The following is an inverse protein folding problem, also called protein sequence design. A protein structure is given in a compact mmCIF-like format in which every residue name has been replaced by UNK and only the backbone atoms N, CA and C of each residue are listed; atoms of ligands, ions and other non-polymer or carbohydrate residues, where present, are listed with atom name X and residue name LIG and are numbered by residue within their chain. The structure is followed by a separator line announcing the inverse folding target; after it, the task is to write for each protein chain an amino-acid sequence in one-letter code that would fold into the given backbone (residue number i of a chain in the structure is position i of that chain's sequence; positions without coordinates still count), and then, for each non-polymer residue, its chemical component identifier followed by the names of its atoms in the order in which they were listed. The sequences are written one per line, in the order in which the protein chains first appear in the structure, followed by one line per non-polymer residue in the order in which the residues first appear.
data_IF_249875264698
#
_entry.id   IF_249875264698
#
_cell.length_a   1.000
_cell.length_b   1.000
_cell.length_c   1.000
_cell.angle_alpha   90.00
_cell.angle_beta   90.00
_cell.angle_gamma   90.00
#
_symmetry.space_group_name_H-M   'P 1'
#
loop_
_entity.id
_entity.type
_entity.pdbx_description
1 polymer ?
#
# COMPACT_ATOMS: atom_id res chain seq x y z
N UNK A 1 9.65 0.94 2.55
CA UNK A 1 9.26 -0.15 1.43
C UNK A 1 8.62 0.71 0.52
N UNK A 2 9.01 0.49 -0.63
CA UNK A 2 8.45 1.19 -2.24
C UNK A 2 6.90 0.46 -2.10
N UNK A 3 6.94 -0.90 -2.19
CA UNK A 3 5.83 -1.61 -2.68
C UNK A 3 5.77 -3.02 -1.67
N UNK A 4 6.41 -3.47 -1.51
CA UNK A 4 6.44 -4.91 -1.03
C UNK A 4 6.10 -6.01 -1.73
N UNK A 5 7.41 -6.15 -2.40
CA UNK A 5 7.01 -7.45 -3.61
C UNK A 5 6.97 -8.78 -2.65
N UNK A 6 7.75 -8.95 -1.98
CA UNK A 6 7.72 -10.25 -1.14
C UNK A 6 6.28 -10.26 -0.93
N UNK A 7 5.19 -9.26 -0.15
CA UNK A 7 4.48 -9.42 0.62
C UNK A 7 3.20 -9.56 -1.01
N UNK A 8 3.57 -8.89 -1.65
CA UNK A 8 2.86 -9.00 -2.97
C UNK A 8 2.65 -10.82 -3.34
N UNK A 9 3.84 -11.01 -3.88
CA UNK A 9 4.14 -12.76 -4.01
C UNK A 9 3.58 -13.37 -3.31
N UNK A 10 3.68 -13.42 -1.91
CA UNK A 10 2.83 -14.29 -0.61
C UNK A 10 1.69 -14.39 -1.05
N UNK A 11 0.67 -12.77 -1.11
CA UNK A 11 -0.80 -13.08 -1.73
C UNK A 11 -1.08 -14.09 -2.62
N UNK A 12 -0.43 -13.63 -3.92
CA UNK A 12 -0.85 -14.53 -5.00
C UNK A 12 -0.40 -15.71 -5.20
N UNK A 13 0.50 -16.45 -4.01
CA UNK A 13 1.07 -17.91 -3.73
C UNK A 13 -0.64 -18.41 -3.24
N UNK A 14 -1.57 -17.70 -2.49
CA UNK A 14 -2.77 -17.88 -1.54
C UNK A 14 -2.28 -18.33 -0.19
N UNK A 15 -0.71 -16.99 0.21
CA UNK A 15 -0.20 -16.51 1.46
C UNK A 15 -0.82 -15.76 2.06
N UNK A 16 -1.80 -16.02 3.40
CA UNK A 16 -2.06 -14.55 4.07
C UNK A 16 -0.83 -13.46 4.29
N UNK A 17 -0.92 -12.34 4.89
CA UNK A 17 0.35 -11.70 5.28
C UNK A 17 -0.15 -10.97 6.50
N UNK A 18 0.80 -10.58 7.06
CA UNK A 18 1.29 -9.45 8.02
C UNK A 18 2.01 -8.29 7.76
N UNK A 19 1.23 -7.36 7.42
CA UNK A 19 2.01 -5.99 7.15
C UNK A 19 1.92 -4.87 7.90
N UNK A 20 2.83 -3.99 8.14
CA UNK A 20 2.96 -3.14 8.88
C UNK A 20 2.24 -1.96 7.95
N UNK A 21 1.40 -1.35 8.19
CA UNK A 21 0.36 -0.26 7.54
C UNK A 21 1.26 0.79 7.48
N UNK A 22 2.59 0.84 6.19
CA UNK A 22 3.67 1.82 5.98
C UNK A 22 3.95 2.08 4.28
N UNK A 23 4.30 2.89 4.14
CA UNK A 23 4.37 3.08 2.42
C UNK A 23 3.70 2.32 1.35
N UNK A 24 4.40 1.69 0.40
CA UNK A 24 3.52 0.48 -0.50
C UNK A 24 2.77 -0.31 0.04
N UNK A 25 3.20 -0.86 0.92
CA UNK A 25 2.06 -2.19 1.52
C UNK A 25 0.90 -2.18 1.91
N UNK A 26 1.30 -0.62 2.36
CA UNK A 26 -0.84 -0.52 2.54
C UNK A 26 -1.38 -0.55 1.67
N UNK A 27 -1.25 -0.43 0.20
CA UNK A 27 -2.24 -0.80 -0.80
C UNK A 27 -2.43 -2.03 -1.06
N UNK A 28 -1.61 -3.03 -0.77
CA UNK A 28 -2.22 -3.99 -0.26
C UNK A 28 -2.67 -4.66 0.56
N UNK A 29 -3.53 -4.17 1.44
CA UNK A 29 -4.01 -4.23 2.55
C UNK A 29 -5.61 -3.97 2.05
N UNK A 30 -5.79 -3.93 0.96
CA UNK A 30 -7.45 -3.79 0.41
C UNK A 30 -8.34 -2.94 1.66
N UNK A 31 -8.00 -1.77 1.93
CA UNK A 31 -8.81 -1.04 2.77
C UNK A 31 -9.79 -0.52 1.97
N UNK A 32 -10.69 -0.59 2.98
CA UNK A 32 -12.09 -0.15 2.23
C UNK A 32 -12.80 1.16 3.69
N UNK A 33 -13.57 1.96 3.20
CA UNK A 33 -13.80 3.23 4.47
C UNK A 33 -15.16 2.01 4.96
N UNK A 34 -15.53 2.09 6.36
CA UNK A 34 -16.50 2.10 6.95
C UNK A 34 -17.81 2.50 6.56
N UNK A 35 -17.98 3.86 6.22
CA UNK A 35 -18.86 4.57 5.80
C UNK A 35 -19.66 4.34 4.70
N UNK A 36 -18.83 3.42 3.63
CA UNK A 36 -19.66 3.68 2.17
C UNK A 36 -19.08 2.07 1.80
N UNK A 37 -18.22 1.19 2.29
CA UNK A 37 -17.64 0.14 1.74
C UNK A 37 -16.60 0.31 0.26
N UNK A 38 -16.30 1.91 -0.10
CA UNK A 38 -15.65 1.59 -1.39
C UNK A 38 -14.12 1.69 -0.79
N UNK A 39 -13.43 0.67 -1.67
CA UNK A 39 -12.14 0.56 -1.93
C UNK A 39 -11.55 1.80 -1.83
N UNK A 40 -10.59 2.05 -1.13
CA UNK A 40 -9.54 3.66 -0.97
C UNK A 40 -8.91 3.44 -2.66
N UNK A 41 -8.96 4.98 -2.61
CA UNK A 41 -8.04 5.67 -3.86
C UNK A 41 -6.67 6.56 -3.62
N UNK A 42 -6.07 6.60 -4.52
CA UNK A 42 -4.89 7.38 -4.10
C UNK A 42 -5.00 8.76 -3.12
N UNK A 43 -5.97 9.43 -3.97
CA UNK A 43 -6.44 10.54 -2.82
C UNK A 43 -6.74 10.36 -1.00
N UNK A 44 -6.85 8.83 -0.97
CA UNK A 44 -7.37 8.59 0.02
C UNK A 44 -6.40 7.67 1.01
N UNK A 45 -5.50 7.60 0.51
CA UNK A 45 -4.10 6.97 0.64
C UNK A 45 -2.92 8.54 1.21
N UNK A 46 -3.61 9.05 0.31
CA UNK A 46 -2.49 10.51 0.39
C UNK A 46 -2.65 11.19 1.64
N UNK A 47 -3.97 11.33 1.87
CA UNK A 47 -4.59 11.73 3.38
C UNK A 47 -4.06 11.00 4.37
N UNK A 48 -3.64 9.84 4.86
CA UNK A 48 -3.29 9.22 6.01
C UNK A 48 -1.74 9.41 5.64
N UNK A 49 -1.42 9.48 4.72
CA UNK A 49 0.84 9.60 4.84
C UNK A 49 0.90 10.82 5.03
N UNK A 50 0.07 11.93 5.56
CA UNK A 50 0.72 12.34 7.14
C UNK A 50 0.95 11.88 8.09
N UNK A 51 2.26 12.06 8.83
CA UNK A 51 2.51 11.33 9.56
C UNK A 51 1.95 11.22 11.24
N UNK A 52 0.55 11.55 11.54
CA UNK A 52 0.19 11.84 12.71
C UNK A 52 -1.27 10.87 12.35
N UNK A 53 -1.88 10.79 11.66
CA UNK A 53 -3.37 10.08 10.97
C UNK A 53 -3.51 8.78 11.26
N UNK A 54 -2.67 7.77 11.60
CA UNK A 54 -2.34 6.49 11.24
C UNK A 54 -3.90 5.80 12.38
N UNK A 55 -3.78 6.44 13.91
CA UNK A 55 -4.41 5.94 14.65
C UNK A 55 -6.20 6.17 14.06
N UNK A 56 -6.19 7.49 13.79
CA UNK A 56 -7.83 7.88 13.65
C UNK A 56 -7.98 7.49 12.10
N UNK A 57 -7.33 6.19 11.47
CA UNK A 57 -7.86 5.56 10.01
C UNK A 57 -8.27 4.27 10.78
N UNK A 58 -7.33 3.95 11.45
CA UNK A 58 -7.53 2.26 11.94
C UNK A 58 -8.87 2.12 12.25
N UNK A 59 -9.76 3.10 12.87
CA UNK A 59 -11.23 3.12 13.33
C UNK A 59 -12.05 2.81 12.32
N UNK A 60 -11.81 3.69 11.18
CA UNK A 60 -12.43 4.41 10.08
C UNK A 60 -12.72 3.32 8.73
N UNK A 61 -11.76 2.40 8.73
CA UNK A 61 -11.47 1.14 7.51
C UNK A 61 -11.81 -0.50 8.04
N UNK A 62 -11.86 -0.97 7.39
CA UNK A 62 -11.88 -2.43 7.45
C UNK A 62 -10.56 -2.70 6.07
N UNK A 63 -10.19 -4.07 6.02
CA UNK A 63 -9.09 -4.71 5.35
C UNK A 63 -9.52 -5.84 4.96
N UNK A 64 -8.70 -6.68 3.78
CA UNK A 64 -9.00 -7.84 3.36
C UNK A 64 -8.81 -8.69 3.97
N UNK A 65 -9.41 -9.61 3.74
CA UNK A 65 -9.96 -11.26 4.76
C UNK A 65 -7.83 -12.03 4.60
N UNK A 66 -7.56 -11.61 3.52
CA UNK A 66 -6.15 -11.65 3.48
C UNK A 66 -4.86 -11.27 4.40
N UNK A 67 -5.25 -10.23 4.71
CA UNK A 67 -3.86 -9.32 5.52
C UNK A 67 -4.43 -8.98 7.19
N UNK A 68 -3.46 -9.09 7.73
CA UNK A 68 -3.77 -8.58 9.52
C UNK A 68 -2.80 -6.94 9.52
N UNK A 69 -3.10 -6.28 9.34
CA UNK A 69 -2.70 -4.51 9.59
C UNK A 69 -1.78 -4.79 10.75
N UNK A 70 -0.85 -4.17 10.60
CA UNK A 70 -0.39 -3.83 12.20
C UNK A 70 0.13 -2.57 12.28
N UNK A 71 -0.45 -1.63 12.85
CA UNK A 71 -0.11 -0.08 12.59
C UNK A 71 1.16 0.45 13.35
N UNK A 72 1.40 1.47 12.99
CA UNK A 72 2.75 1.83 13.27
C UNK A 72 1.92 2.71 14.69
N UNK A 73 2.99 2.68 15.60
CA UNK A 73 2.10 3.21 16.79
C UNK A 73 3.31 4.71 17.41
N UNK A 74 5.17 4.50 17.15
CA UNK A 74 5.79 5.20 17.29
C UNK A 74 6.40 5.81 16.12
N UNK A 75 6.43 6.72 15.58
CA UNK A 75 7.27 6.88 14.67
C UNK A 75 9.09 7.67 14.88
N UNK A 76 10.28 7.58 14.22
CA UNK A 76 11.55 7.51 14.74
C UNK A 76 12.26 8.52 13.94
N UNK A 77 13.26 9.40 14.21
CA UNK A 77 13.75 9.83 13.10
C UNK A 77 15.02 9.17 13.00
N UNK A 78 15.78 8.22 12.34
CA UNK A 78 16.58 8.08 11.42
C UNK A 78 17.53 9.01 10.89
N UNK A 79 18.90 8.39 10.79
CA UNK A 79 19.30 9.63 9.84
C UNK A 79 20.61 9.37 9.27
N UNK A 80 21.29 9.62 8.07
CA UNK A 80 22.66 9.33 8.07
C UNK A 80 23.35 10.76 7.53
N UNK A 81 24.84 10.83 7.56
CA UNK A 81 25.01 12.58 6.72
C UNK A 81 24.40 12.39 5.63
N UNK A 82 23.98 11.14 4.63
CA UNK A 82 23.56 11.53 3.47
C UNK A 82 21.97 11.65 3.20
N UNK A 83 21.34 11.23 4.08
CA UNK A 83 19.99 11.74 4.31
C UNK A 83 19.85 10.87 5.65
N UNK A 84 19.45 12.82 6.17
CA UNK A 84 19.63 13.33 7.61
C UNK A 84 18.42 13.27 8.72
N UNK A 85 17.25 12.68 7.12
CA UNK A 85 16.37 13.01 7.74
C UNK A 85 14.98 12.01 7.86
N UNK A 86 15.31 10.71 8.06
CA UNK A 86 14.39 9.42 7.44
C UNK A 86 13.44 9.45 8.71
N UNK A 87 12.25 8.89 8.63
CA UNK A 87 11.45 9.07 9.78
C UNK A 87 11.04 7.28 9.32
N UNK A 88 11.10 6.46 10.15
CA UNK A 88 10.80 5.09 10.56
C UNK A 88 9.62 5.08 11.35
N UNK A 89 8.62 3.93 10.93
CA UNK A 89 7.35 3.89 11.32
C UNK A 89 7.46 2.57 12.24
N UNK A 90 7.27 2.73 13.33
CA UNK A 90 7.84 1.56 14.46
C UNK A 90 6.79 1.12 14.76
N UNK A 91 6.52 -0.80 14.43
CA UNK A 91 5.05 -1.46 15.39
C UNK A 91 5.58 -1.98 16.54
N UNK A 92 4.41 -2.08 17.81
CA UNK A 92 4.91 -2.43 18.78
C UNK A 92 4.77 -4.32 19.10
N UNK A 93 5.66 -4.64 19.96
CA UNK A 93 5.50 -6.01 19.36
C UNK A 93 5.07 -6.86 19.92
N UNK A 94 3.91 -6.66 20.79
CA UNK A 94 2.54 -7.05 21.27
C UNK A 94 1.66 -7.16 20.56
N UNK A 95 1.43 -6.11 19.20
CA UNK A 95 0.52 -5.95 18.49
C UNK A 95 0.93 -7.09 17.27
N UNK A 96 2.33 -7.20 16.92
CA UNK A 96 2.68 -8.24 15.74
C UNK A 96 2.13 -9.89 16.51
N UNK A 97 2.43 -9.92 17.96
CA UNK A 97 2.32 -11.48 18.24
C UNK A 97 0.94 -11.66 18.12
N UNK A 98 -0.08 -10.74 18.35
CA UNK A 98 -1.35 -10.89 18.21
C UNK A 98 -1.68 -11.10 16.56
N UNK A 99 -1.17 -10.32 15.95
CA UNK A 99 -1.20 -11.07 14.72
C UNK A 99 -0.98 -12.35 14.04
N UNK A 100 0.07 -12.26 14.97
CA UNK A 100 0.95 -14.07 14.32
C UNK A 100 -0.39 -14.78 14.94
N UNK A 101 -0.58 -14.84 16.17
CA UNK A 101 -1.76 -15.48 17.02
C UNK A 101 -3.20 -15.49 16.07
N UNK A 102 -3.74 -14.53 15.81
CA UNK A 102 -4.87 -14.28 14.70
C UNK A 102 -4.38 -15.43 13.62
N UNK A 103 -3.33 -15.33 12.81
CA UNK A 103 -3.22 -16.70 11.55
C UNK A 103 -3.36 -17.88 12.26
N UNK A 104 -2.60 -18.32 13.11
CA UNK A 104 -2.22 -19.28 14.48
C UNK A 104 -3.74 -20.06 14.11
N UNK A 105 -4.53 -19.39 15.12
CA UNK A 105 -5.80 -19.53 15.96
C UNK A 105 -7.47 -19.44 14.89
N UNK A 106 -6.55 -18.93 13.15
CA UNK A 106 -7.39 -19.40 11.99
C UNK A 106 -7.46 -20.81 11.36
N UNK A 107 -6.44 -21.73 12.12
CA UNK A 107 -6.12 -23.13 11.60
C UNK A 107 -5.40 -22.94 10.37
N UNK A 108 -5.75 -24.05 9.52
CA UNK A 108 -5.41 -24.26 8.43
C UNK A 108 -6.13 -23.69 6.99
N UNK A 109 -7.14 -24.40 7.62
CA UNK A 109 -8.56 -24.01 6.24
C UNK A 109 -8.86 -22.30 6.22
N UNK A 110 -8.84 -21.73 7.60
CA UNK A 110 -8.95 -20.45 7.55
C UNK A 110 -7.73 -19.63 7.18
N UNK A 111 -6.57 -19.72 7.17
CA UNK A 111 -5.54 -19.20 5.98
C UNK A 111 -5.73 -19.71 4.75
N UNK A 112 -5.68 -20.83 4.30
CA UNK A 112 -6.30 -21.13 2.87
C UNK A 112 -7.42 -20.48 2.09
N UNK A 113 -8.35 -20.14 2.89
CA UNK A 113 -9.68 -19.27 2.42
C UNK A 113 -9.00 -18.33 2.37
N UNK A 114 -8.40 -17.57 3.24
CA UNK A 114 -8.11 -15.91 3.04
C UNK A 114 -6.88 -15.64 1.99
N UNK A 115 -6.21 -16.80 1.82
CA UNK A 115 -5.37 -16.52 0.69
C UNK A 115 -6.02 -16.47 -0.47
N UNK A 116 -6.85 -17.44 -0.28
CA UNK A 116 -7.69 -17.44 -2.52
C UNK A 116 -8.43 -16.40 -2.29
N UNK A 117 -8.98 -16.03 -1.26
CA UNK A 117 -9.88 -14.77 -1.15
C UNK A 117 -8.67 -13.06 -1.76
N UNK A 118 -7.50 -13.25 -1.00
CA UNK A 118 -6.21 -12.57 -1.11
C UNK A 118 -6.04 -12.23 -2.87
N UNK A 119 -5.77 -13.58 -2.93
CA UNK A 119 -5.09 -13.67 -4.71
C UNK A 119 -6.41 -13.27 -5.88
N UNK A 120 -7.79 -13.45 -5.64
CA UNK A 120 -8.94 -12.81 -5.74
C UNK A 120 -8.88 -11.67 -6.07
N UNK A 121 -8.29 -11.22 -4.80
CA UNK A 121 -8.72 -9.60 -4.83
C UNK A 121 -7.77 -8.96 -5.19
N UNK A 122 -6.28 -9.28 -5.21
CA UNK A 122 -5.42 -8.83 -6.60
C UNK A 122 -5.55 -8.66 -7.55
N UNK A 123 -6.42 -9.77 -7.94
CA UNK A 123 -6.13 -9.47 -9.65
C UNK A 123 -7.64 -8.82 -9.81
N UNK A 124 -8.41 -8.92 -9.41
CA UNK A 124 -9.92 -8.15 -9.81
C UNK A 124 -10.26 -6.95 -9.27
N UNK A 125 -10.41 -7.26 -7.76
CA UNK A 125 -10.17 -5.91 -7.57
C UNK A 125 -9.35 -4.91 -6.91
N UNK A 126 -8.70 -4.72 -6.45
CA UNK A 126 -7.41 -4.09 -6.64
C UNK A 126 -6.50 -3.87 -8.04
N UNK A 127 -6.71 -4.98 -8.64
CA UNK A 127 -6.20 -4.87 -9.93
C UNK A 127 -4.62 -5.16 -9.98
N UNK A 128 -3.67 -5.66 -9.15
CA UNK A 128 -2.57 -5.68 -9.25
C UNK A 128 -1.85 -6.50 -10.42
N UNK A 129 -2.99 -7.46 -11.06
CA UNK A 129 -2.50 -8.16 -12.19
C UNK A 129 -1.89 -7.76 -13.33
N UNK A 130 -1.34 -8.60 -14.23
CA UNK A 130 -0.20 -8.17 -14.89
C UNK A 130 -1.32 -7.11 -16.04
N UNK A 131 -2.41 -8.18 -16.65
CA UNK A 131 -3.63 -7.86 -17.36
C UNK A 131 -3.40 -6.14 -17.48
N UNK A 132 -4.35 -5.89 -16.07
CA UNK A 132 -4.70 -4.51 -15.62
C UNK A 132 -3.29 -3.98 -15.74
N UNK A 133 -2.15 -3.64 -15.26
CA UNK A 133 -1.09 -3.33 -15.33
C UNK A 133 -0.89 -2.80 -16.96
N UNK A 134 -0.54 -3.80 -17.45
CA UNK A 134 -0.53 -3.67 -19.34
C UNK A 134 -1.71 -2.39 -19.84
N UNK A 135 -2.67 -2.67 -19.22
CA UNK A 135 -4.10 -1.68 -19.89
C UNK A 135 -3.73 -0.46 -18.95
N UNK A 136 -3.81 -0.06 -18.07
CA UNK A 136 -3.46 1.33 -17.49
C UNK A 136 -2.14 1.84 -17.70
N UNK A 137 -0.92 1.03 -18.27
CA UNK A 137 0.18 1.21 -18.86
C UNK A 137 -0.06 2.23 -20.30
N UNK A 138 -1.02 1.28 -21.12
CA UNK A 138 -1.02 1.55 -22.61
C UNK A 138 -2.08 2.97 -22.30
N UNK A 139 -3.08 2.80 -21.76
CA UNK A 139 -4.20 4.37 -21.58
C UNK A 139 -3.14 5.06 -21.04
N UNK A 140 -2.22 4.85 -19.84
CA UNK A 140 -1.33 6.21 -19.73
C UNK A 140 -0.73 6.78 -20.66
N UNK A 141 -0.45 6.10 -20.98
CA UNK A 141 0.87 6.55 -22.53
C UNK A 141 0.35 7.10 -23.45
N UNK A 142 -0.81 6.56 -23.92
CA UNK A 142 -1.74 7.40 -25.30
C UNK A 142 -2.28 8.81 -23.89
N UNK A 143 -2.62 8.76 -22.95
CA UNK A 143 -3.44 10.12 -22.12
C UNK A 143 -2.17 11.17 -22.28
N UNK A 144 -0.98 10.71 -21.64
CA UNK A 144 0.17 11.25 -22.03
C UNK A 144 0.39 11.87 -23.04
N UNK A 145 0.63 11.76 -24.41
CA UNK A 145 0.71 11.77 -25.67
C UNK A 145 -0.05 12.67 -26.28
N UNK A 146 -1.67 12.22 -26.25
CA UNK A 146 -2.95 13.31 -26.18
C UNK A 146 -2.88 14.51 -25.79
N UNK A 147 -2.27 14.90 -24.58
CA UNK A 147 -2.26 15.84 -23.91
C UNK A 147 -0.67 16.32 -23.23
N UNK A 148 0.30 15.62 -24.18
CA UNK A 148 1.75 16.27 -24.57
C UNK A 148 1.54 17.98 -25.08
N UNK A 149 1.96 19.14 -24.41
CA UNK A 149 2.18 20.05 -23.94
C UNK A 149 4.20 20.56 -24.55
N UNK A 150 4.44 20.71 -25.22
CA UNK A 150 5.76 21.07 -25.30
C UNK A 150 6.19 22.26 -24.41
N UNK A 151 7.42 22.66 -23.69
CA UNK A 151 7.59 23.47 -22.87
C UNK A 151 8.26 24.28 -23.53
N UNK A 152 8.20 25.61 -23.27
CA UNK A 152 8.57 26.64 -23.98
C UNK A 152 10.25 26.50 -23.93
N UNK A 153 11.05 26.69 -25.01
CA UNK A 153 12.30 26.71 -24.58
C UNK A 153 13.03 28.03 -23.85
N UNK A 154 13.61 27.99 -23.27
CA UNK A 154 14.58 29.07 -22.96
C UNK A 154 15.02 29.83 -23.88
N UNK A 155 15.33 31.17 -24.25
CA UNK A 155 15.99 31.34 -24.84
C UNK A 155 17.48 31.84 -24.44
N UNK A 156 18.61 31.01 -24.67
CA UNK A 156 19.85 31.57 -24.12
C UNK A 156 20.53 32.99 -24.50
N UNK A 157 20.11 34.08 -23.89
CA UNK A 157 20.71 35.14 -24.07
C UNK A 157 21.97 34.88 -23.99
N UNK A 158 23.19 35.35 -24.77
CA UNK A 158 24.87 35.79 -24.61
C UNK A 158 25.08 37.26 -23.71
N UNK A 159 25.14 37.19 -23.17
CA UNK A 159 25.53 38.61 -21.97
C UNK A 159 26.93 39.12 -22.77
N UNK A 160 27.05 40.36 -23.81
CA UNK A 160 27.83 40.72 -24.46
C UNK A 160 28.71 41.04 -23.15
#
# INVERSE_FOLDING_TARGET
EGFGLTTAESVMAETPIIVNVTGGMQDQCGFRKKSDGKLFTANDYAKIGSLHNYREWEDKVTHGEWVKPVWSRVQTMTGSVPTPYIIDDKVDVPEVSEAIRYWYDKGKEGREKAGKAGRNAFLNEIGLGVDNQNKCMADGIEKAIKNFKPKKRFNLYKLA
#
